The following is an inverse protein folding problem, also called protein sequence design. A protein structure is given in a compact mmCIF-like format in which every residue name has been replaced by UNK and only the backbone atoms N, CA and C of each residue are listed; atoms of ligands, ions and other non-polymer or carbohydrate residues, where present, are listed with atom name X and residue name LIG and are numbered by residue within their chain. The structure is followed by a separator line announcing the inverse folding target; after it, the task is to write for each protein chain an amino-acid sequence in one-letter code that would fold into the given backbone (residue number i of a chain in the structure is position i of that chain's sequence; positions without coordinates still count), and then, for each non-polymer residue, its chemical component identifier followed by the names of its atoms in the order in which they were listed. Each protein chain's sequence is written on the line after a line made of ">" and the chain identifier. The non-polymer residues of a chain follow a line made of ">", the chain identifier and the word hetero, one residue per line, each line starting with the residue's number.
data_IF_731668421681
#
_entry.id   IF_731668421681
#
_cell.length_a   1.000
_cell.length_b   1.000
_cell.length_c   1.000
_cell.angle_alpha   90.00
_cell.angle_beta   90.00
_cell.angle_gamma   90.00
#
_symmetry.space_group_name_H-M   'P 1'
#
loop_
_entity.id
_entity.type
_entity.pdbx_description
1 polymer ?
#
# COMPACT_ATOMS: atom_id res chain seq x y z
N UNK A 1 0.43 2.25 26.77
CA UNK A 1 -0.11 1.06 26.75
C UNK A 1 0.40 0.39 25.73
N UNK A 2 1.35 -0.41 26.11
CA UNK A 2 1.85 -0.97 24.72
C UNK A 2 1.01 -2.56 24.34
N UNK A 3 1.02 -2.93 23.08
CA UNK A 3 0.49 -4.48 23.26
C UNK A 3 1.21 -5.28 22.98
N UNK A 4 0.91 -5.85 23.97
CA UNK A 4 1.58 -7.07 24.28
C UNK A 4 0.79 -8.45 23.52
N UNK A 5 1.28 -8.42 22.17
CA UNK A 5 0.56 -9.39 21.64
C UNK A 5 1.29 -10.80 21.55
N UNK A 6 1.12 -11.66 22.58
CA UNK A 6 1.05 -13.46 22.79
C UNK A 6 2.42 -13.84 22.69
N UNK A 7 2.42 -14.16 24.40
CA UNK A 7 3.92 -14.90 24.94
C UNK A 7 4.50 -15.00 25.95
N UNK A 8 3.90 -15.82 26.97
CA UNK A 8 4.56 -15.69 28.22
C UNK A 8 6.42 -15.82 27.96
N UNK A 9 7.47 -15.27 27.89
CA UNK A 9 8.80 -15.23 27.82
C UNK A 9 9.30 -14.31 27.76
N UNK A 10 11.04 -14.22 28.02
CA UNK A 10 11.18 -12.93 27.48
C UNK A 10 11.90 -12.54 25.87
N UNK A 11 11.94 -13.85 25.00
CA UNK A 11 11.99 -13.29 23.58
C UNK A 11 10.63 -13.50 22.85
N UNK A 12 10.83 -12.50 22.07
CA UNK A 12 9.66 -11.98 21.39
C UNK A 12 9.07 -13.17 20.20
N UNK A 13 8.27 -13.18 20.19
CA UNK A 13 7.60 -14.26 18.94
C UNK A 13 7.96 -13.77 17.05
N UNK A 14 7.90 -14.47 16.57
CA UNK A 14 8.02 -14.58 15.23
C UNK A 14 7.25 -13.59 14.92
N UNK A 15 5.93 -13.39 14.89
CA UNK A 15 4.94 -12.67 14.22
C UNK A 15 5.31 -10.96 14.72
N UNK A 16 5.87 -10.82 16.37
CA UNK A 16 5.85 -9.91 16.54
C UNK A 16 7.18 -9.01 16.23
N UNK A 17 8.24 -9.88 15.94
CA UNK A 17 9.27 -9.67 15.31
C UNK A 17 8.91 -9.35 13.75
N UNK A 18 7.94 -9.54 13.11
CA UNK A 18 7.73 -9.53 11.82
C UNK A 18 7.28 -8.10 11.10
N UNK A 19 6.21 -8.26 12.14
CA UNK A 19 5.42 -6.98 12.55
C UNK A 19 6.17 -5.72 12.76
N UNK A 20 7.21 -5.52 13.50
CA UNK A 20 7.82 -4.75 13.81
C UNK A 20 9.24 -4.37 12.56
N UNK A 21 9.31 -5.06 11.68
CA UNK A 21 10.10 -5.33 10.10
C UNK A 21 9.13 -4.67 9.31
N UNK A 22 7.76 -4.47 9.09
CA UNK A 22 6.94 -3.95 7.92
C UNK A 22 6.94 -2.86 8.25
N UNK A 23 7.02 -2.21 9.63
CA UNK A 23 6.12 -1.29 9.77
C UNK A 23 6.75 0.09 9.28
N UNK A 24 7.85 0.19 8.96
CA UNK A 24 8.87 1.35 8.36
C UNK A 24 8.84 1.59 7.14
N UNK A 25 7.98 0.43 6.35
CA UNK A 25 7.54 0.31 4.84
C UNK A 25 6.56 0.88 4.61
N UNK A 26 5.35 0.03 5.55
CA UNK A 26 4.26 0.94 5.45
C UNK A 26 3.64 1.98 5.88
N UNK A 27 4.91 2.89 6.97
CA UNK A 27 5.03 4.33 7.36
C UNK A 27 5.37 4.98 5.60
N UNK A 28 6.35 4.49 5.56
CA UNK A 28 6.44 4.97 3.67
C UNK A 28 5.64 5.23 3.11
N UNK A 29 4.86 4.35 2.51
CA UNK A 29 3.83 3.85 1.46
C UNK A 29 2.57 4.53 1.72
N UNK A 30 1.80 4.70 3.33
CA UNK A 30 0.91 6.10 3.96
C UNK A 30 1.54 7.26 3.82
N UNK A 31 3.04 7.87 3.86
CA UNK A 31 3.13 8.90 3.56
C UNK A 31 3.19 9.46 2.14
N UNK A 32 3.77 8.84 0.96
CA UNK A 32 4.09 8.75 -0.26
C UNK A 32 2.66 8.98 -0.71
N UNK A 33 1.74 8.16 -0.12
CA UNK A 33 0.32 8.63 -0.68
C UNK A 33 -0.58 9.77 -0.07
N UNK A 34 -0.79 9.67 0.66
CA UNK A 34 -1.43 11.14 2.01
C UNK A 34 -0.20 12.65 0.80
N UNK A 35 1.37 12.79 1.48
CA UNK A 35 1.40 13.35 0.23
C UNK A 35 1.09 14.26 -1.25
N UNK A 36 1.17 12.67 -1.59
CA UNK A 36 0.65 12.64 -3.14
C UNK A 36 -0.82 13.08 -3.21
N UNK A 37 -1.87 12.94 -2.46
CA UNK A 37 -2.98 12.83 -2.42
C UNK A 37 -2.84 15.14 -1.93
N UNK A 38 -2.50 15.07 -0.79
CA UNK A 38 -2.26 16.73 -0.80
C UNK A 38 -1.57 17.79 -1.33
N UNK A 39 -0.45 17.08 -2.49
CA UNK A 39 -0.04 17.55 -3.36
C UNK A 39 -1.14 18.00 -4.65
N UNK A 40 -1.96 17.66 -4.84
CA UNK A 40 -3.00 18.21 -5.50
C UNK A 40 -3.32 19.57 -5.33
N UNK A 41 -3.44 19.94 -3.68
CA UNK A 41 -3.69 21.26 -3.10
C UNK A 41 -2.99 22.13 -3.17
N UNK A 42 -1.69 21.49 -2.53
CA UNK A 42 -0.53 22.44 -2.23
C UNK A 42 0.45 22.39 -3.19
N UNK A 43 0.97 23.47 -4.46
CA UNK A 43 2.16 22.89 -5.20
C UNK A 43 3.07 22.52 -3.98
N UNK A 44 3.28 23.26 -3.34
CA UNK A 44 4.82 23.27 -2.46
C UNK A 44 5.18 21.66 -2.18
N UNK A 45 3.93 20.84 -1.78
CA UNK A 45 4.43 19.17 -1.52
C UNK A 45 4.90 18.63 -2.64
N UNK A 46 4.59 19.16 -4.22
CA UNK A 46 5.27 18.56 -5.17
C UNK A 46 6.84 18.66 -5.06
N UNK A 47 7.47 19.63 -4.46
CA UNK A 47 8.69 19.66 -4.13
C UNK A 47 9.20 18.71 -2.96
N UNK A 48 8.25 18.78 -2.43
CA UNK A 48 8.58 17.58 -1.20
C UNK A 48 8.53 16.43 -1.60
N UNK A 49 7.50 15.59 -2.60
CA UNK A 49 7.69 14.61 -3.46
C UNK A 49 8.57 14.22 -4.59
N UNK A 50 9.65 15.36 -5.03
CA UNK A 50 10.63 14.87 -5.78
C UNK A 50 11.97 14.30 -5.15
N UNK A 51 11.61 14.73 -3.36
CA UNK A 51 12.83 14.11 -2.68
C UNK A 51 12.44 13.53 -1.52
N UNK A 52 11.29 12.38 -1.85
CA UNK A 52 10.69 11.39 -1.20
C UNK A 52 11.44 10.68 -0.60
N UNK A 53 12.32 10.12 -0.52
CA UNK A 53 13.33 9.39 -0.27
C UNK A 53 14.68 9.65 0.97
N UNK A 54 14.84 11.26 0.38
CA UNK A 54 16.25 11.99 1.32
C UNK A 54 14.72 12.50 2.14
N UNK A 55 13.52 13.00 2.33
CA UNK A 55 12.84 13.12 3.48
C UNK A 55 12.42 12.01 3.94
N UNK A 56 11.92 10.98 3.88
CA UNK A 56 11.84 9.99 4.23
C UNK A 56 13.32 9.15 5.03
N UNK A 57 13.88 9.45 4.95
CA UNK A 57 15.28 8.70 5.35
C UNK A 57 16.01 9.77 6.55
N UNK A 58 15.62 11.23 6.45
CA UNK A 58 15.74 12.15 7.66
C UNK A 58 14.60 11.60 8.65
N UNK A 59 13.17 11.56 7.93
CA UNK A 59 12.36 11.46 9.61
C UNK A 59 12.37 10.39 9.84
N UNK A 60 12.89 9.10 9.22
CA UNK A 60 12.84 7.60 9.70
C UNK A 60 15.01 8.34 10.73
N UNK A 61 15.53 8.96 10.23
CA UNK A 61 17.05 8.95 11.44
C UNK A 61 16.26 9.66 12.38
N UNK A 62 15.54 10.29 12.39
CA UNK A 62 15.48 11.56 13.26
C UNK A 62 14.17 10.64 15.27
N UNK A 63 13.19 9.54 14.01
CA UNK A 63 12.26 8.91 14.82
C UNK A 63 13.17 7.97 15.46
N UNK A 64 14.11 7.21 14.40
CA UNK A 64 15.03 5.97 14.91
C UNK A 64 15.82 6.60 16.53
N UNK A 65 16.37 7.84 15.92
CA UNK A 65 17.90 8.14 16.85
C UNK A 65 17.12 8.42 18.26
N UNK A 66 15.91 8.84 18.14
CA UNK A 66 15.22 9.29 19.29
C UNK A 66 14.64 7.91 20.24
N UNK A 67 14.32 6.72 19.72
CA UNK A 67 13.58 6.19 20.25
C UNK A 67 14.83 4.98 20.73
N UNK A 68 15.80 5.11 19.79
CA UNK A 68 17.57 4.31 20.65
C UNK A 68 17.96 5.14 21.76
N UNK A 69 17.59 6.29 21.82
CA UNK A 69 18.05 7.61 22.81
C UNK A 69 17.23 7.20 23.91
N UNK A 70 15.70 6.83 24.14
CA UNK A 70 15.17 6.94 24.58
C UNK A 70 14.42 5.60 25.49
N UNK A 71 14.22 5.08 24.18
CA UNK A 71 13.45 3.33 24.68
C UNK A 71 14.64 2.15 24.41
N UNK A 72 16.36 2.29 24.37
CA UNK A 72 16.93 1.46 23.60
C UNK A 72 16.35 0.28 22.49
N UNK A 73 15.54 0.48 22.21
CA UNK A 73 15.00 -0.35 20.93
C UNK A 73 14.82 0.73 19.59
N UNK A 74 14.72 0.01 18.27
CA UNK A 74 14.56 0.93 17.07
C UNK A 74 12.55 1.36 17.38
N UNK A 75 12.40 2.18 16.31
CA UNK A 75 11.19 3.00 16.84
C UNK A 75 9.87 1.86 16.57
N UNK A 76 9.85 1.45 15.76
CA UNK A 76 9.36 0.14 15.17
C UNK A 76 9.05 -0.90 16.89
N UNK A 77 10.33 -1.19 16.51
CA UNK A 77 10.21 -2.32 17.79
C UNK A 77 9.33 -1.85 19.47
N UNK A 78 9.69 -0.16 19.80
CA UNK A 78 9.45 0.76 20.68
C UNK A 78 7.98 0.48 21.00
N UNK A 79 7.12 0.45 19.45
CA UNK A 79 5.54 0.22 19.28
C UNK A 79 5.24 -1.13 19.96
N UNK A 80 5.86 -2.43 19.41
CA UNK A 80 5.13 -3.40 19.83
C UNK A 80 5.79 -3.58 21.40
N UNK A 81 6.39 -2.78 22.04
CA UNK A 81 7.48 -3.15 23.51
C UNK A 81 8.47 -4.05 23.37
N UNK A 82 9.55 -4.22 22.56
CA UNK A 82 10.54 -4.70 21.88
C UNK A 82 11.79 -3.71 22.43
N UNK A 83 12.83 -4.34 23.02
CA UNK A 83 13.77 -3.78 23.06
C UNK A 83 15.46 -4.32 22.82
N UNK A 84 16.22 -3.90 22.46
CA UNK A 84 17.58 -4.29 21.86
C UNK A 84 18.56 -4.59 23.14
N UNK A 85 18.98 -5.82 23.36
CA UNK A 85 20.09 -5.55 24.36
C UNK A 85 21.42 -6.75 23.81
N UNK A 86 22.18 -6.04 24.22
CA UNK A 86 23.82 -6.55 23.28
C UNK A 86 24.04 -8.03 24.55
N UNK A 87 24.77 -8.88 23.18
CA UNK A 87 24.38 -10.37 23.84
C UNK A 87 26.18 -10.38 24.25
N UNK A 88 26.77 -10.57 25.48
CA UNK A 88 27.50 -11.07 26.07
C UNK A 88 28.09 -12.43 25.81
N UNK A 89 29.30 -12.44 24.65
CA UNK A 89 29.69 -13.75 24.27
C UNK A 89 30.35 -14.05 25.14
N UNK A 90 29.61 -14.69 26.54
CA UNK A 90 30.52 -15.46 27.35
C UNK A 90 31.65 -16.60 26.52
N UNK A 91 32.41 -16.22 26.28
CA UNK A 91 33.89 -17.20 26.08
C UNK A 91 33.82 -18.47 27.19
N UNK A 92 33.02 -19.46 26.79
CA UNK A 92 33.08 -20.66 28.19
C UNK A 92 34.51 -21.34 28.43
N UNK A 93 35.33 -20.30 28.94
CA UNK A 93 36.57 -20.60 29.94
C UNK A 93 35.98 -21.56 31.02
N UNK A 94 36.07 -22.88 30.89
CA UNK A 94 35.59 -23.94 32.17
C UNK A 94 36.46 -23.67 33.29
N UNK A 95 35.42 -22.68 34.18
CA UNK A 95 35.98 -22.83 36.19
C UNK A 95 34.53 -22.90 36.25
N UNK A 96 34.80 -24.22 37.10
CA UNK A 96 33.70 -25.19 38.00
C UNK A 96 33.56 -23.98 39.57
N UNK A 97 32.00 -23.65 40.04
CA UNK A 97 31.72 -23.34 41.47
C UNK A 97 32.00 -21.96 41.49
N UNK A 98 30.63 -21.30 40.92
CA UNK A 98 29.79 -20.07 42.22
C UNK A 98 28.49 -19.62 41.51
N UNK A 99 28.06 -19.94 42.34
CA UNK A 99 26.29 -19.59 42.16
C UNK A 99 25.96 -17.65 42.54
N UNK A 100 26.74 -17.31 41.60
CA UNK A 100 26.88 -15.65 41.80
C UNK A 100 25.01 -15.83 41.37
N UNK A 101 24.20 -15.31 42.34
CA UNK A 101 23.29 -14.38 42.18
C UNK A 101 22.98 -12.83 41.78
N UNK A 102 23.85 -12.71 40.37
CA UNK A 102 24.25 -11.70 39.79
C UNK A 102 23.38 -11.30 39.01
N UNK A 103 22.36 -10.59 39.35
CA UNK A 103 20.93 -10.47 38.66
C UNK A 103 21.10 -9.27 37.44
N UNK A 104 20.97 -10.12 36.49
CA UNK A 104 20.49 -9.51 35.43
C UNK A 104 20.29 -7.82 35.30
N UNK A 105 21.19 -7.32 36.02
CA UNK A 105 21.13 -5.37 35.52
C UNK A 105 21.53 -5.68 34.13
N UNK A 106 21.07 -5.60 33.01
CA UNK A 106 20.96 -4.16 32.07
C UNK A 106 22.51 -3.79 31.52
N UNK A 107 22.90 -4.44 30.91
CA UNK A 107 24.04 -3.83 30.02
C UNK A 107 23.07 -2.92 29.19
N UNK A 108 23.03 -1.72 29.10
CA UNK A 108 23.17 -0.51 28.43
C UNK A 108 23.30 -0.86 26.83
N UNK A 109 22.66 -0.07 26.09
CA UNK A 109 23.29 -0.12 24.71
C UNK A 109 25.11 0.93 24.64
N UNK A 110 25.46 0.40 24.23
CA UNK A 110 26.55 1.20 23.54
C UNK A 110 26.35 2.58 22.72
N UNK A 111 26.95 3.31 23.06
CA UNK A 111 26.94 4.57 21.78
C UNK A 111 27.13 4.12 20.55
N UNK A 112 28.59 3.79 20.56
CA UNK A 112 28.33 3.12 19.12
C UNK A 112 27.81 2.04 18.19
N UNK A 113 26.79 0.93 19.25
CA UNK A 113 25.92 0.46 18.56
C UNK A 113 24.71 0.89 18.33
N UNK A 114 24.46 2.21 19.48
CA UNK A 114 23.56 2.73 19.29
C UNK A 114 23.45 3.58 17.40
N UNK A 115 24.56 4.44 17.16
CA UNK A 115 24.81 4.87 16.23
C UNK A 115 24.86 4.08 15.10
N UNK A 116 25.85 2.97 14.85
CA UNK A 116 25.54 1.56 14.24
C UNK A 116 24.19 1.02 13.71
N UNK A 117 23.08 0.69 14.79
CA UNK A 117 22.31 0.50 14.61
C UNK A 117 21.16 1.67 13.69
N UNK A 118 21.36 2.85 13.77
CA UNK A 118 20.24 3.86 13.13
C UNK A 118 21.11 3.48 11.86
N UNK A 119 22.30 3.56 11.59
CA UNK A 119 23.03 3.69 10.12
C UNK A 119 22.58 2.40 9.25
N UNK A 120 22.65 1.07 10.34
CA UNK A 120 21.97 0.21 9.41
C UNK A 120 20.85 -0.29 9.19
N UNK A 121 19.72 1.13 10.36
CA UNK A 121 18.12 0.85 10.16
C UNK A 121 17.73 2.53 8.88
N UNK A 122 18.40 2.89 8.45
CA UNK A 122 18.20 4.26 7.57
C UNK A 122 19.29 4.11 6.36
N UNK A 123 20.17 4.17 6.66
CA UNK A 123 21.47 4.31 5.67
C UNK A 123 21.47 3.09 4.87
N UNK A 124 21.07 1.76 5.33
CA UNK A 124 21.46 1.00 4.12
C UNK A 124 19.94 0.67 3.31
N UNK A 125 18.35 0.91 3.60
CA UNK A 125 17.55 1.17 3.06
C UNK A 125 17.71 2.06 1.82
N UNK A 126 18.31 3.55 2.75
CA UNK A 126 18.07 4.56 1.50
C UNK A 126 19.39 3.59 0.10
N UNK A 127 20.34 3.16 0.73
CA UNK A 127 21.29 2.99 -0.33
C UNK A 127 20.33 1.49 -1.29
N UNK A 128 19.97 0.88 -0.18
CA UNK A 128 19.22 -0.03 -1.52
C UNK A 128 18.22 0.41 -2.50
N UNK A 129 17.17 1.64 -1.63
CA UNK A 129 16.37 1.72 -2.52
C UNK A 129 16.75 2.83 -3.53
N UNK A 130 18.27 3.85 -3.43
CA UNK A 130 18.92 4.24 -4.24
C UNK A 130 19.22 3.62 -5.47
N UNK A 131 20.17 2.25 -5.02
CA UNK A 131 20.48 1.19 -6.04
C UNK A 131 19.26 0.92 -6.78
N UNK A 132 18.23 0.43 -6.72
CA UNK A 132 16.94 -0.29 -7.02
C UNK A 132 16.52 0.72 -7.74
N UNK A 133 16.27 2.08 -7.92
CA UNK A 133 15.90 3.45 -8.97
C UNK A 133 16.94 3.52 -10.01
N UNK A 134 18.07 3.57 -9.82
CA UNK A 134 19.20 3.41 -10.93
C UNK A 134 18.99 1.56 -11.53
N UNK A 135 18.99 0.99 -11.37
CA UNK A 135 18.44 -0.59 -11.56
C UNK A 135 17.34 -0.71 -12.60
N UNK A 136 16.40 0.39 -11.72
CA UNK A 136 14.89 0.31 -12.48
C UNK A 136 14.64 0.75 -13.76
N UNK A 137 15.88 2.32 -12.81
CA UNK A 137 15.66 3.16 -14.90
C UNK A 137 16.55 2.29 -15.88
N UNK A 138 17.67 1.42 -15.53
CA UNK A 138 18.60 1.10 -16.57
C UNK A 138 17.72 0.12 -17.66
N UNK A 139 17.10 -0.71 -16.61
CA UNK A 139 16.28 -2.06 -17.02
C UNK A 139 14.96 -1.63 -18.01
N UNK A 140 14.59 0.08 -17.64
CA UNK A 140 13.28 -0.22 -18.00
C UNK A 140 13.68 0.46 -19.40
N UNK A 141 14.89 1.83 -19.36
CA UNK A 141 15.64 1.81 -20.74
C UNK A 141 15.87 0.75 -21.69
N UNK A 142 16.79 -0.23 -21.31
CA UNK A 142 17.06 -1.28 -22.14
C UNK A 142 15.68 -2.03 -22.42
N UNK A 143 14.99 -1.87 -21.71
CA UNK A 143 13.26 -2.67 -22.42
C UNK A 143 12.62 -1.83 -22.76
N UNK A 144 12.42 -0.73 -22.87
CA UNK A 144 12.33 0.47 -24.06
C UNK A 144 12.88 0.28 -25.53
N UNK A 145 14.20 0.63 -25.15
CA UNK A 145 14.96 0.03 -26.77
C UNK A 145 15.13 -0.92 -27.19
N UNK A 146 14.45 -2.60 -26.49
CA UNK A 146 14.13 -3.64 -26.99
C UNK A 146 12.94 -3.94 -27.70
N UNK A 147 11.88 -3.25 -27.11
CA UNK A 147 10.90 -3.08 -27.56
C UNK A 147 10.63 -2.28 -28.96
N UNK A 148 11.09 -0.84 -28.82
CA UNK A 148 11.21 -0.01 -29.86
C UNK A 148 11.70 0.41 -30.57
N UNK A 149 12.92 -0.88 -30.70
CA UNK A 149 13.76 -0.27 -31.56
C UNK A 149 14.73 0.94 -31.01
N UNK A 150 15.58 0.86 -31.28
CA UNK A 150 16.90 2.48 -31.20
C UNK A 150 16.08 3.82 -31.75
N UNK A 151 15.18 4.03 -31.90
CA UNK A 151 14.19 5.36 -32.51
C UNK A 151 14.08 6.16 -31.06
N UNK A 152 14.80 7.49 -31.55
CA UNK A 152 15.28 8.50 -30.66
C UNK A 152 14.17 9.19 -30.88
N UNK A 153 12.85 8.51 -30.03
CA UNK A 153 11.55 9.28 -29.94
C UNK A 153 11.78 9.98 -28.54
N UNK A 154 12.20 11.23 -28.38
CA UNK A 154 12.19 11.48 -26.62
C UNK A 154 10.45 12.35 -26.61
N UNK A 155 9.59 11.52 -26.66
CA UNK A 155 8.73 11.77 -26.56
C UNK A 155 8.04 12.24 -25.16
N UNK A 156 8.59 13.62 -24.65
CA UNK A 156 8.36 14.61 -23.43
C UNK A 156 9.17 16.33 -23.34
N UNK A 157 8.44 16.93 -24.78
CA UNK A 157 8.20 17.76 -25.04
C UNK A 157 7.34 18.39 -25.71
N UNK A 158 6.08 19.00 -26.44
CA UNK A 158 5.33 19.07 -27.13
C UNK A 158 5.34 20.65 -26.50
N UNK A 159 6.32 21.69 -27.23
CA UNK A 159 5.41 22.47 -28.26
C UNK A 159 4.76 23.56 -27.69
N UNK A 160 4.74 23.93 -26.96
CA UNK A 160 3.76 25.90 -27.54
C UNK A 160 4.80 26.95 -28.51
N UNK A 161 4.33 26.85 -29.49
CA UNK A 161 5.11 27.22 -30.64
C UNK A 161 5.42 29.31 -30.44
N UNK A 162 6.88 29.48 -30.84
CA UNK A 162 6.73 31.06 -31.04
C UNK A 162 8.01 31.23 -31.80
N UNK A 163 7.74 31.41 -32.96
CA UNK A 163 8.66 31.67 -34.01
C UNK A 163 9.33 32.93 -34.35
N UNK A 164 10.72 33.21 -33.62
CA UNK A 164 11.35 33.98 -34.70
C UNK A 164 12.79 34.18 -34.36
N UNK A 165 13.56 34.28 -35.39
CA UNK A 165 14.59 35.13 -35.78
C UNK A 165 15.96 34.40 -35.75
N UNK A 166 16.77 34.35 -36.49
CA UNK A 166 17.94 34.19 -37.22
C UNK A 166 19.38 34.21 -36.45
N UNK A 167 19.77 33.53 -36.76
CA UNK A 167 21.56 33.59 -36.88
C UNK A 167 22.24 33.82 -35.53
N UNK A 168 23.39 32.56 -34.76
CA UNK A 168 24.41 33.00 -35.40
C UNK A 168 25.24 30.96 -35.23
N UNK A 169 26.42 30.82 -35.88
CA UNK A 169 27.63 29.81 -35.43
C UNK A 169 28.31 30.62 -34.93
N UNK A 170 28.51 29.61 -33.90
CA UNK A 170 29.78 30.15 -32.78
C UNK A 170 30.63 29.33 -32.13
N UNK A 171 31.36 28.53 -33.20
CA UNK A 171 32.48 27.92 -32.56
C UNK A 171 32.09 27.84 -30.80
N UNK A 172 32.14 26.75 -30.00
CA UNK A 172 33.27 26.55 -28.66
C UNK A 172 33.67 25.23 -28.97
N UNK A 173 34.58 25.10 -29.52
CA UNK A 173 35.54 24.06 -29.27
C UNK A 173 36.22 24.37 -27.89
N UNK A 174 36.18 23.83 -26.62
CA UNK A 174 37.03 23.67 -25.17
C UNK A 174 36.18 22.90 -24.79
N UNK A 175 36.79 21.85 -23.96
CA UNK A 175 36.47 21.31 -22.55
C UNK A 175 35.36 19.82 -23.19
N UNK A 176 35.94 19.03 -23.92
CA UNK A 176 35.28 17.73 -24.82
C UNK A 176 36.38 16.51 -23.80
N UNK A 177 37.75 17.01 -22.85
CA UNK A 177 38.24 15.94 -22.12
C UNK A 177 38.04 15.35 -20.91
N UNK A 178 37.67 16.15 -20.04
CA UNK A 178 36.84 15.65 -18.81
C UNK A 178 35.73 15.42 -18.84
N UNK A 179 34.37 15.76 -19.57
CA UNK A 179 32.94 14.99 -19.64
C UNK A 179 33.16 13.64 -20.05
N UNK A 180 34.05 13.51 -20.89
CA UNK A 180 34.10 11.80 -21.74
C UNK A 180 34.56 10.86 -20.69
N UNK A 181 35.37 10.91 -19.87
CA UNK A 181 35.88 9.97 -18.66
C UNK A 181 34.68 9.78 -17.60
N UNK A 182 34.02 11.14 -17.19
CA UNK A 182 33.35 11.17 -16.03
C UNK A 182 31.67 10.43 -16.90
N UNK A 183 31.61 10.24 -18.08
CA UNK A 183 30.42 9.83 -18.38
C UNK A 183 30.78 8.44 -18.91
N UNK A 184 32.38 7.65 -19.26
CA UNK A 184 32.67 6.42 -19.14
C UNK A 184 32.79 5.50 -18.12
N UNK A 185 32.84 6.38 -16.91
CA UNK A 185 32.84 5.50 -15.88
C UNK A 185 31.57 5.65 -14.87
N UNK A 186 31.07 6.56 -15.11
CA UNK A 186 29.22 6.21 -15.10
C UNK A 186 28.66 5.35 -15.53
N UNK A 187 28.49 5.23 -17.18
CA UNK A 187 28.36 4.38 -17.99
C UNK A 187 28.94 2.96 -17.73
N UNK A 188 30.07 2.57 -17.30
CA UNK A 188 30.27 1.30 -16.50
C UNK A 188 30.34 1.12 -15.17
N UNK A 189 29.84 2.36 -14.42
CA UNK A 189 29.54 1.77 -13.02
C UNK A 189 28.41 1.73 -13.20
N UNK A 190 27.01 2.00 -13.70
CA UNK A 190 25.86 1.30 -13.95
C UNK A 190 25.93 0.61 -14.58
N UNK A 191 26.71 0.26 -15.89
CA UNK A 191 26.61 -1.53 -16.41
C UNK A 191 26.40 -2.55 -14.86
N UNK A 192 27.73 -2.37 -14.22
CA UNK A 192 28.19 -2.54 -13.05
C UNK A 192 27.31 -3.38 -11.84
N UNK A 193 26.64 -2.14 -11.82
CA UNK A 193 25.04 -1.86 -10.94
C UNK A 193 24.65 -2.87 -11.45
N UNK A 194 23.91 -2.72 -13.02
CA UNK A 194 23.07 -3.48 -13.73
C UNK A 194 23.29 -5.53 -13.35
N UNK A 195 24.32 -5.54 -13.75
CA UNK A 195 25.10 -7.38 -13.27
C UNK A 195 25.15 -7.27 -11.83
N UNK A 196 25.56 -6.65 -11.00
CA UNK A 196 26.28 -6.96 -9.84
C UNK A 196 24.61 -7.25 -8.62
N UNK A 197 23.86 -6.00 -9.07
CA UNK A 197 22.60 -5.48 -7.73
C UNK A 197 21.78 -6.85 -7.90
N UNK A 198 21.12 -8.07 -9.25
CA UNK A 198 20.48 -8.96 -8.24
C UNK A 198 20.99 -9.69 -7.79
N UNK A 199 22.22 -10.05 -7.77
CA UNK A 199 23.20 -11.18 -7.13
C UNK A 199 22.85 -10.45 -5.50
N UNK A 200 23.54 -9.36 -5.27
CA UNK A 200 23.78 -8.64 -4.15
C UNK A 200 22.29 -8.69 -2.91
N UNK A 201 21.32 -8.28 -4.20
CA UNK A 201 19.49 -8.23 -3.63
C UNK A 201 19.24 -9.42 -3.33
N UNK A 202 19.76 -10.37 -4.17
CA UNK A 202 19.34 -11.77 -3.85
C UNK A 202 20.05 -12.51 -2.79
N UNK A 203 21.19 -12.82 -2.48
CA UNK A 203 22.15 -12.49 -1.55
C UNK A 203 21.56 -12.27 0.01
N UNK A 204 21.06 -10.90 -0.39
CA UNK A 204 20.46 -9.87 1.08
C UNK A 204 19.52 -10.86 1.47
N UNK A 205 18.15 -10.74 0.27
CA UNK A 205 16.85 -11.44 0.95
C UNK A 205 17.71 -13.12 1.11
N UNK A 206 18.19 -13.70 0.95
CA UNK A 206 18.33 -15.20 0.92
C UNK A 206 18.80 -15.48 1.88
N UNK A 207 20.09 -14.41 2.75
CA UNK A 207 20.84 -14.56 4.42
C UNK A 207 19.20 -13.71 5.30
N UNK A 208 18.66 -12.76 4.60
CA UNK A 208 17.64 -12.31 5.70
C UNK A 208 16.57 -13.90 5.81
N UNK A 209 16.39 -14.03 4.90
CA UNK A 209 14.97 -15.45 5.24
C UNK A 209 15.86 -16.79 5.95
N UNK A 210 17.20 -16.76 5.52
CA UNK A 210 17.71 -18.09 5.98
C UNK A 210 17.89 -17.82 7.98
N UNK A 211 18.18 -16.21 7.87
CA UNK A 211 17.76 -16.09 9.75
C UNK A 211 16.93 -15.75 10.00
N UNK A 212 15.29 -15.68 9.66
CA UNK A 212 14.36 -15.74 10.20
C UNK A 212 13.85 -17.21 10.57
N UNK A 213 14.23 -18.02 9.28
CA UNK A 213 14.03 -19.68 9.54
C UNK A 213 14.68 -20.19 10.51
N UNK A 214 16.21 -20.07 10.68
CA UNK A 214 16.87 -20.07 12.03
C UNK A 214 16.28 -19.83 13.17
N UNK A 215 15.38 -18.47 12.97
CA UNK A 215 14.68 -17.89 14.27
C UNK A 215 13.64 -18.93 14.49
N UNK A 216 13.02 -19.01 13.80
CA UNK A 216 11.73 -19.67 13.50
C UNK A 216 11.76 -21.33 14.21
N UNK A 217 12.98 -21.75 13.96
CA UNK A 217 13.24 -22.92 14.63
C UNK A 217 14.10 -23.18 15.40
N UNK A 218 13.76 -22.13 16.21
CA UNK A 218 14.61 -21.79 17.81
C UNK A 218 16.16 -21.82 17.53
N UNK A 219 16.79 -22.13 16.21
CA UNK A 219 18.55 -22.29 16.35
C UNK A 219 19.19 -21.26 16.72
N UNK A 220 18.94 -19.81 15.91
CA UNK A 220 19.68 -18.68 16.63
C UNK A 220 18.78 -17.77 17.33
N UNK A 221 19.19 -17.31 17.75
CA UNK A 221 18.51 -15.81 18.89
C UNK A 221 18.39 -14.64 17.81
N UNK A 222 18.94 -14.69 16.95
CA UNK A 222 18.66 -12.96 16.02
C UNK A 222 18.16 -13.42 14.72
N UNK A 223 17.10 -12.42 14.66
CA UNK A 223 16.44 -12.23 13.93
C UNK A 223 16.51 -11.84 12.04
N UNK A 224 17.71 -10.55 11.99
CA UNK A 224 18.59 -10.86 10.86
C UNK A 224 20.22 -10.88 11.17
N UNK A 225 20.43 -10.43 9.99
CA UNK A 225 22.46 -10.45 9.99
C UNK A 225 22.86 -9.41 10.38
N UNK A 226 21.83 -7.75 10.54
CA UNK A 226 22.23 -6.85 10.76
C UNK A 226 22.73 -6.99 12.35
N UNK A 227 21.64 -7.76 13.13
CA UNK A 227 21.11 -7.64 14.28
C UNK A 227 23.02 -8.22 14.91
N UNK A 228 22.70 -9.74 14.30
CA UNK A 228 23.84 -10.32 14.32
C UNK A 228 25.31 -9.85 14.50
N UNK A 229 25.44 -8.51 13.30
CA UNK A 229 27.11 -8.33 12.83
C UNK A 229 27.10 -7.39 14.21
N UNK A 230 25.92 -6.68 14.97
CA UNK A 230 26.12 -5.74 15.90
C UNK A 230 25.69 -6.49 17.30
N UNK A 231 25.97 -7.64 16.99
CA UNK A 231 26.42 -8.73 18.59
C UNK A 231 24.71 -7.94 19.68
N UNK A 232 23.58 -7.92 19.03
CA UNK A 232 22.43 -7.58 19.29
C UNK A 232 21.26 -8.62 19.57
N UNK A 233 20.71 -8.64 20.40
CA UNK A 233 18.97 -9.58 20.47
C UNK A 233 18.04 -8.72 21.15
N UNK A 234 16.84 -9.03 20.40
CA UNK A 234 15.56 -8.20 20.55
C UNK A 234 14.73 -9.13 21.92
N UNK A 235 14.48 -8.18 22.89
CA UNK A 235 13.33 -8.74 24.24
C UNK A 235 12.63 -8.07 24.43
N UNK A 236 11.47 -8.37 25.00
CA UNK A 236 10.11 -7.85 25.59
C UNK A 236 10.85 -6.73 26.65
N UNK A 237 9.92 -5.66 26.86
CA UNK A 237 10.13 -4.60 27.88
C UNK A 237 9.56 -4.85 28.83
N UNK A 238 10.29 -4.96 30.17
CA UNK A 238 9.52 -5.14 31.19
C UNK A 238 8.92 -3.89 31.66
N UNK A 239 7.95 -3.87 32.50
CA UNK A 239 6.89 -2.36 32.93
C UNK A 239 7.66 -2.00 33.45
N UNK A 240 8.66 -2.76 34.84
CA UNK A 240 9.70 -2.11 35.53
C UNK A 240 10.66 -1.20 34.83
N UNK A 241 11.19 -1.77 33.60
CA UNK A 241 12.47 -1.30 33.34
C UNK A 241 11.94 0.04 32.26
N UNK A 242 10.34 0.08 32.17
CA UNK A 242 9.78 1.30 31.11
C UNK A 242 9.42 2.44 32.25
N UNK A 243 9.25 2.21 33.37
CA UNK A 243 9.26 3.22 34.57
C UNK A 243 10.94 4.04 34.75
N UNK A 244 11.50 2.84 34.59
CA UNK A 244 13.13 3.29 34.96
C UNK A 244 13.80 4.09 33.78
N UNK A 245 13.59 3.42 32.75
CA UNK A 245 13.82 4.25 31.27
C UNK A 245 13.44 5.98 31.56
N UNK A 246 12.66 5.81 31.62
CA UNK A 246 11.06 7.16 31.73
C UNK A 246 11.77 7.96 32.39
N UNK A 247 12.16 7.77 33.89
CA UNK A 247 13.09 8.59 34.93
C UNK A 247 14.52 9.14 33.95
N UNK A 248 15.27 8.10 34.08
CA UNK A 248 16.17 8.41 33.38
C UNK A 248 16.45 9.26 32.22
N UNK A 249 15.43 9.05 31.36
CA UNK A 249 15.13 10.06 30.46
C UNK A 249 14.85 11.59 30.76
N UNK A 250 14.08 11.95 31.42
CA UNK A 250 13.73 13.22 32.36
C UNK A 250 14.80 13.72 32.68
N UNK A 251 15.80 13.00 33.69
CA UNK A 251 16.94 12.75 34.43
C UNK A 251 17.84 14.57 33.48
N UNK A 252 18.15 13.14 31.62
CA UNK A 252 19.12 13.76 31.19
C UNK A 252 18.41 14.92 30.30
N UNK A 253 17.12 15.27 30.00
CA UNK A 253 16.37 16.14 29.62
C UNK A 253 16.49 16.94 30.68
N UNK A 254 16.90 17.19 31.26
CA UNK A 254 16.43 18.56 32.72
C UNK A 254 18.33 19.00 32.67
N UNK A 255 19.03 17.95 32.62
CA UNK A 255 20.61 18.20 32.77
C UNK A 255 20.69 19.38 31.44
N UNK A 256 19.90 18.63 30.02
CA UNK A 256 20.38 19.75 28.74
C UNK A 256 19.50 20.99 28.71
N UNK A 257 18.49 21.09 29.62
CA UNK A 257 17.53 22.28 29.61
C UNK A 257 18.89 23.08 30.88
N UNK A 258 19.20 22.84 31.56
CA UNK A 258 19.98 23.25 32.39
C UNK A 258 21.54 23.58 31.94
N UNK A 259 21.83 23.08 31.09
CA UNK A 259 23.01 23.35 30.06
C UNK A 259 22.93 24.55 28.93
N UNK A 260 21.84 25.16 28.93
CA UNK A 260 21.53 25.91 27.46
C UNK A 260 22.02 27.21 28.33
N UNK A 261 23.32 27.57 27.87
CA UNK A 261 23.68 28.84 27.59
C UNK A 261 23.06 29.87 26.93
N UNK A 262 22.53 31.25 27.48
CA UNK A 262 22.10 32.50 26.50
C UNK A 262 21.29 33.48 27.67
N UNK A 263 21.23 34.74 26.77
CA UNK A 263 19.89 35.43 27.59
C UNK A 263 19.04 35.36 27.91
N UNK A 264 17.95 35.70 28.87
CA UNK A 264 17.03 34.64 29.50
C UNK A 264 15.77 34.51 28.71
N UNK A 265 15.22 35.52 27.80
CA UNK A 265 14.66 35.53 26.85
C UNK A 265 14.58 34.24 25.91
N UNK A 266 15.65 34.12 25.40
CA UNK A 266 16.45 33.06 24.08
C UNK A 266 16.87 31.48 24.70
N UNK A 267 16.59 31.87 26.03
CA UNK A 267 16.61 30.46 27.00
C UNK A 267 15.21 30.15 26.99
N UNK A 268 14.26 31.05 27.46
CA UNK A 268 12.95 30.25 27.91
C UNK A 268 12.65 30.28 26.45
N UNK A 269 12.64 30.80 25.54
CA UNK A 269 12.35 30.54 23.80
C UNK A 269 12.77 29.15 23.67
N UNK A 270 14.13 28.80 23.86
CA UNK A 270 14.88 27.20 23.44
C UNK A 270 14.33 26.18 24.15
N UNK A 271 14.28 27.00 25.84
CA UNK A 271 13.66 25.62 26.63
C UNK A 271 11.85 25.37 26.06
N UNK A 272 11.07 26.41 25.43
CA UNK A 272 9.69 25.79 25.17
C UNK A 272 10.13 25.21 24.05
N UNK A 273 10.65 25.25 22.96
CA UNK A 273 11.09 24.87 21.91
C UNK A 273 11.46 23.45 21.76
N UNK A 274 12.75 23.02 22.55
CA UNK A 274 13.04 21.77 22.37
C UNK A 274 11.96 20.85 23.78
N UNK A 275 11.41 21.29 24.48
CA UNK A 275 10.50 20.87 25.25
C UNK A 275 9.15 20.25 24.10
N UNK A 276 8.71 21.37 23.42
CA UNK A 276 7.94 20.72 22.44
C UNK A 276 8.44 19.89 21.92
N UNK A 277 9.51 19.84 21.07
CA UNK A 277 10.22 18.95 20.27
C UNK A 277 9.85 17.78 20.87
N UNK A 278 10.31 17.51 21.92
CA UNK A 278 10.70 16.07 23.17
C UNK A 278 9.50 15.58 23.55
N UNK A 279 8.29 16.50 23.90
CA UNK A 279 6.92 15.98 23.92
C UNK A 279 6.52 15.42 22.21
N UNK A 280 6.46 16.55 21.66
CA UNK A 280 6.30 16.00 20.30
C UNK A 280 6.40 14.72 19.51
N UNK A 281 8.11 14.51 19.81
CA UNK A 281 8.61 12.85 19.48
C UNK A 281 7.84 11.96 20.45
N UNK A 282 8.11 11.74 21.97
CA UNK A 282 7.35 11.03 23.02
C UNK A 282 6.02 10.65 22.94
N UNK A 283 5.16 11.81 22.25
CA UNK A 283 3.99 11.84 22.02
C UNK A 283 3.79 10.70 20.31
N UNK A 284 5.00 11.00 19.60
CA UNK A 284 4.75 10.48 18.11
C UNK A 284 3.58 9.32 18.50
N UNK A 285 4.27 8.78 18.93
CA UNK A 285 3.86 6.85 18.92
C UNK A 285 2.73 6.78 19.12
N UNK A 286 2.05 7.60 20.37
CA UNK A 286 0.53 7.45 20.81
C UNK A 286 -0.27 8.07 19.97
N UNK A 287 -0.03 9.63 18.80
CA UNK A 287 -0.18 9.73 17.89
C UNK A 287 -0.67 9.10 16.68
N UNK A 288 0.28 8.13 16.62
CA UNK A 288 0.46 7.50 15.26
C UNK A 288 -0.92 6.10 15.53
N UNK A 289 -0.99 5.97 16.52
CA UNK A 289 -2.06 4.94 17.38
C UNK A 289 -3.61 5.62 16.72
N UNK A 290 -3.32 6.57 17.40
CA UNK A 290 -4.81 7.73 17.54
C UNK A 290 -5.13 8.04 16.21
N UNK A 291 -4.03 8.31 15.23
CA UNK A 291 -4.20 8.45 13.92
C UNK A 291 -4.70 7.05 13.08
N UNK A 292 -4.08 5.94 13.45
CA UNK A 292 -4.70 4.80 12.92
C UNK A 292 -6.38 4.62 13.37
N UNK A 293 -6.45 4.57 14.72
CA UNK A 293 -7.86 4.36 15.20
C UNK A 293 -9.02 5.55 14.51
N UNK A 294 -8.34 6.54 14.53
CA UNK A 294 -9.35 7.52 13.62
C UNK A 294 -9.27 7.24 11.71
N UNK A 295 -8.38 7.04 11.66
CA UNK A 295 -8.59 6.66 9.81
C UNK A 295 -9.46 5.74 10.27
N UNK A 296 -9.52 4.52 11.11
CA UNK A 296 -10.36 3.01 10.78
C UNK A 296 -11.94 3.38 11.19
N UNK A 297 -12.07 4.70 11.87
CA UNK A 297 -13.11 4.91 12.19
C UNK A 297 -14.14 5.97 11.29
N UNK A 298 -13.12 6.92 10.47
CA UNK A 298 -13.20 7.56 9.33
C UNK A 298 -13.69 6.50 7.98
N UNK A 299 -13.11 5.29 8.07
CA UNK A 299 -13.27 4.18 6.91
C UNK A 299 -14.17 3.68 7.02
N UNK A 300 -14.60 3.06 7.95
CA UNK A 300 -15.95 3.17 8.54
C UNK A 300 -16.95 3.63 8.61
N UNK A 301 -17.31 5.08 8.38
CA UNK A 301 -18.00 5.47 8.75
C UNK A 301 -18.71 6.02 6.74
N UNK A 302 -17.24 6.21 6.14
CA UNK A 302 -17.26 6.15 4.89
C UNK A 302 -17.88 5.17 3.70
N UNK A 303 -17.32 3.73 4.66
CA UNK A 303 -18.01 2.64 3.67
C UNK A 303 -19.58 2.55 4.39
N UNK A 304 -19.85 2.73 5.99
CA UNK A 304 -21.09 2.42 5.82
C UNK A 304 -22.05 3.53 5.40
N UNK A 305 -21.88 4.66 5.05
CA UNK A 305 -22.50 6.04 4.09
C UNK A 305 -22.37 5.19 2.75
N UNK A 306 -21.35 4.71 2.09
CA UNK A 306 -21.52 4.32 0.85
C UNK A 306 -22.59 2.97 0.82
N UNK A 307 -22.69 1.98 1.88
CA UNK A 307 -23.48 0.47 1.75
C UNK A 307 -25.19 1.83 1.96
N UNK A 308 -25.34 2.54 2.13
CA UNK A 308 -26.53 3.55 2.34
C UNK A 308 -26.83 3.89 0.95
N UNK A 309 -25.78 3.95 0.42
CA UNK A 309 -26.09 5.09 -0.72
C UNK A 309 -26.22 4.17 -2.33
N UNK A 310 -25.40 2.82 -2.07
CA UNK A 310 -25.56 2.02 -2.86
C UNK A 310 -26.51 1.11 -2.69
N UNK A 311 -27.21 0.47 -1.76
CA UNK A 311 -28.29 -0.46 -1.51
C UNK A 311 -29.20 -0.03 -2.67
N UNK A 312 -29.80 -1.20 -3.66
CA UNK A 312 -30.42 -0.74 -4.35
C UNK A 312 -31.78 -0.70 -3.34
N UNK A 313 -32.44 0.74 -3.95
CA UNK A 313 -33.64 1.32 -4.26
C UNK A 313 -34.96 -0.03 -4.73
N UNK A 314 -35.26 -1.14 -4.04
CA UNK A 314 -35.62 -2.02 -4.38
C UNK A 314 -37.61 -1.61 -4.12
N UNK A 315 -37.62 -0.86 -5.85
CA UNK A 315 -38.48 -0.29 -5.87
C UNK A 315 -39.70 -1.42 -5.70
N UNK A 316 -41.02 -1.18 -5.88
CA UNK A 316 -41.90 -2.37 -5.74
C UNK A 316 -41.86 -2.68 -7.16
N UNK A 317 -41.92 -3.93 -7.14
CA UNK A 317 -42.23 -4.04 -8.77
C UNK A 317 -43.43 -3.71 -9.47
N UNK A 318 -43.16 -2.76 -10.90
CA UNK A 318 -43.97 -1.99 -11.62
C UNK A 318 -45.58 -3.27 -11.42
N UNK A 319 -46.82 -2.54 -11.64
CA UNK A 319 -47.80 -3.34 -11.44
C UNK A 319 -47.59 -3.92 -12.78
N UNK A 320 -48.29 -5.04 -13.52
CA UNK A 320 -48.29 -5.84 -14.87
C UNK A 320 -49.19 -5.14 -15.34
N UNK A 321 -48.28 -5.14 -16.99
CA UNK A 321 -49.24 -4.02 -17.51
C UNK A 321 -50.51 -4.36 -18.08
N UNK A 322 -51.36 -4.11 -18.22
CA UNK A 322 -52.69 -4.21 -18.25
C UNK A 322 -52.75 -5.06 -19.56
N UNK A 323 -53.62 -5.95 -20.06
CA UNK A 323 -54.10 -6.99 -20.58
C UNK A 323 -54.09 -6.36 -22.40
N UNK A 324 -53.85 -7.31 -23.20
CA UNK A 324 -54.17 -6.27 -24.21
C UNK A 324 -55.81 -6.28 -24.74
N UNK A 325 -56.37 -5.64 -25.14
CA UNK A 325 -57.52 -5.44 -25.63
C UNK A 325 -57.94 -6.21 -27.01
N UNK A 326 -58.86 -6.68 -27.39
CA UNK A 326 -59.30 -7.59 -27.85
C UNK A 326 -60.39 -6.09 -29.05
N UNK A 327 -59.64 -6.31 -30.23
CA UNK A 327 -60.27 -5.05 -31.13
C UNK A 327 -62.33 -5.30 -31.30
N UNK A 328 -62.71 -4.75 -31.86
CA UNK A 328 -64.11 -4.44 -31.80
C UNK A 328 -64.32 -5.29 -33.10
N UNK A 329 -63.52 -5.18 -34.18
CA UNK A 329 -63.75 -6.16 -35.34
C UNK A 329 -63.30 -7.03 -35.42
N UNK A 330 -62.12 -7.47 -34.44
CA UNK A 330 -61.88 -8.57 -33.98
C UNK A 330 -61.98 -9.95 -34.01
N UNK A 331 -61.65 -10.92 -34.14
CA UNK A 331 -61.96 -12.15 -33.63
C UNK A 331 -62.58 -12.42 -32.31
N UNK A 332 -63.40 -12.79 -32.25
CA UNK A 332 -63.73 -13.44 -30.79
C UNK A 332 -62.60 -14.71 -29.96
N UNK A 333 -62.75 -14.67 -28.32
CA UNK A 333 -62.26 -15.73 -27.90
C UNK A 333 -62.74 -16.55 -27.58
N UNK A 334 -62.34 -17.48 -27.71
CA UNK A 334 -63.15 -18.90 -27.63
C UNK A 334 -63.48 -19.04 -26.10
N UNK A 335 -64.12 -19.75 -25.49
CA UNK A 335 -64.34 -19.27 -23.71
C UNK A 335 -63.18 -20.18 -22.98
N UNK A 336 -62.80 -21.31 -23.68
CA UNK A 336 -62.01 -21.96 -23.09
C UNK A 336 -60.09 -21.44 -23.92
N UNK A 337 -59.36 -20.96 -23.08
CA UNK A 337 -58.08 -20.45 -22.72
C UNK A 337 -56.82 -21.82 -23.51
N UNK A 338 -57.64 -22.97 -23.96
CA UNK A 338 -56.59 -24.26 -24.40
C UNK A 338 -56.79 -24.29 -25.72
N UNK A 339 -58.11 -23.52 -26.05
CA UNK A 339 -58.44 -23.68 -27.79
C UNK A 339 -57.57 -22.22 -28.79
N UNK A 340 -57.48 -22.56 -29.72
CA UNK A 340 -56.99 -22.07 -30.88
C UNK A 340 -58.10 -21.11 -31.52
N UNK A 341 -57.97 -19.78 -31.31
CA UNK A 341 -59.34 -18.63 -32.06
C UNK A 341 -59.48 -18.56 -33.46
N UNK A 342 -58.15 -19.06 -33.96
CA UNK A 342 -58.53 -19.78 -35.53
C UNK A 342 -59.35 -21.05 -36.17
N UNK A 343 -58.58 -22.14 -35.43
CA UNK A 343 -59.38 -23.26 -35.90
C UNK A 343 -60.32 -24.09 -34.75
N UNK A 344 -60.44 -22.99 -33.66
CA UNK A 344 -60.96 -23.52 -32.68
C UNK A 344 -60.86 -25.15 -32.03
N UNK A 345 -59.51 -25.50 -32.11
CA UNK A 345 -59.18 -27.22 -31.84
C UNK A 345 -58.56 -26.69 -30.77
N UNK A 346 -57.95 -27.62 -29.84
CA UNK A 346 -56.74 -27.44 -29.04
C UNK A 346 -55.46 -27.60 -29.50
N UNK A 347 -55.08 -26.34 -29.28
CA UNK A 347 -53.28 -25.42 -29.66
C UNK A 347 -52.56 -26.99 -30.05
N UNK A 348 -52.08 -26.72 -31.20
CA UNK A 348 -50.96 -27.84 -31.56
C UNK A 348 -49.75 -26.99 -32.11
N UNK A 349 -48.82 -27.27 -31.64
CA UNK A 349 -47.63 -25.76 -31.49
C UNK A 349 -47.55 -24.69 -31.14
N UNK A 350 -48.05 -24.73 -30.22
CA UNK A 350 -48.49 -22.97 -29.30
C UNK A 350 -47.36 -21.96 -29.64
N UNK A 351 -47.98 -20.80 -30.30
CA UNK A 351 -47.10 -19.84 -30.95
C UNK A 351 -47.88 -19.02 -30.46
N UNK A 352 -47.10 -17.77 -29.51
CA UNK A 352 -47.37 -16.34 -29.35
C UNK A 352 -46.95 -15.48 -30.71
N UNK A 353 -48.12 -14.52 -30.87
CA UNK A 353 -47.85 -12.79 -31.83
C UNK A 353 -47.14 -12.02 -30.82
N UNK A 354 -45.62 -11.56 -30.59
CA UNK A 354 -45.28 -10.91 -29.81
C UNK A 354 -46.28 -9.42 -29.70
N UNK A 355 -46.20 -8.89 -30.99
CA UNK A 355 -47.37 -7.63 -31.11
C UNK A 355 -48.36 -7.71 -30.42
N UNK A 356 -49.16 -8.52 -30.22
CA UNK A 356 -50.87 -9.03 -29.41
C UNK A 356 -50.60 -9.56 -28.30
N UNK A 357 -49.43 -10.60 -27.95
CA UNK A 357 -49.26 -10.97 -26.87
C UNK A 357 -50.84 -12.49 -26.47
N UNK A 358 -51.15 -13.14 -27.81
CA UNK A 358 -52.19 -13.66 -28.35
C UNK A 358 -51.35 -15.08 -28.29
N UNK A 359 -52.16 -16.20 -28.12
CA UNK A 359 -51.70 -17.62 -28.60
C UNK A 359 -52.27 -18.02 -29.56
N UNK A 360 -51.42 -18.76 -30.43
CA UNK A 360 -52.69 -19.58 -31.95
C UNK A 360 -51.66 -20.92 -32.03
N UNK A 361 -52.33 -21.95 -33.00
CA UNK A 361 -51.44 -22.73 -33.37
C UNK A 361 -50.69 -22.17 -34.72
N UNK A 362 -49.15 -22.53 -34.47
CA UNK A 362 -48.34 -21.97 -35.60
C UNK A 362 -48.44 -22.42 -36.73
N UNK A 363 -49.41 -22.92 -37.35
CA UNK A 363 -49.77 -23.10 -38.65
C UNK A 363 -50.73 -22.20 -39.04
N UNK A 364 -51.63 -21.96 -38.45
CA UNK A 364 -52.79 -21.11 -38.14
C UNK A 364 -52.25 -19.48 -38.50
N UNK A 365 -51.33 -18.97 -37.44
CA UNK A 365 -51.25 -17.82 -37.05
C UNK A 365 -49.78 -17.50 -38.43
N UNK A 366 -49.64 -18.35 -38.94
CA UNK A 366 -48.80 -18.59 -40.04
C UNK A 366 -49.14 -17.88 -41.31
N UNK A 367 -50.01 -18.88 -41.37
CA UNK A 367 -50.94 -18.61 -42.80
C UNK A 367 -51.95 -16.83 -42.82
N UNK A 368 -52.43 -16.92 -41.55
CA UNK A 368 -53.05 -15.37 -41.34
C UNK A 368 -52.46 -14.30 -41.57
N UNK A 369 -51.31 -13.99 -40.73
CA UNK A 369 -50.36 -13.02 -41.02
C UNK A 369 -49.60 -12.87 -41.75
N UNK A 370 -48.79 -13.91 -42.84
CA UNK A 370 -48.46 -14.48 -43.72
C UNK A 370 -49.77 -13.25 -45.34
N UNK A 371 -50.88 -13.36 -44.89
CA UNK A 371 -52.27 -13.30 -46.11
C UNK A 371 -52.45 -12.05 -45.35
N UNK A 372 -52.66 -11.56 -44.42
CA UNK A 372 -52.88 -10.55 -44.47
C UNK A 372 -52.31 -9.11 -43.21
N UNK A 373 -51.01 -9.85 -43.04
CA UNK A 373 -50.25 -8.59 -42.18
C UNK A 373 -50.66 -7.62 -41.12
N UNK A 374 -51.68 -8.56 -40.24
CA UNK A 374 -51.92 -8.07 -39.21
C UNK A 374 -52.71 -9.31 -38.07
N UNK A 375 -52.82 -8.65 -36.92
CA UNK A 375 -53.43 -9.73 -35.76
C UNK A 375 -54.70 -9.82 -36.08
N UNK A 376 -55.32 -11.43 -36.31
CA UNK A 376 -56.44 -11.59 -36.56
C UNK A 376 -57.65 -10.84 -34.94
N UNK A 377 -56.83 -10.84 -33.64
CA UNK A 377 -57.63 -10.55 -32.68
C UNK A 377 -57.54 -8.94 -32.43
N UNK A 378 -56.69 -8.21 -32.52
CA UNK A 378 -56.16 -7.00 -32.05
C UNK A 378 -56.20 -6.07 -33.41
N UNK A 379 -56.14 -6.71 -34.70
CA UNK A 379 -56.20 -6.01 -36.01
C UNK A 379 -54.81 -4.81 -35.85
N UNK A 380 -53.56 -4.99 -34.79
CA UNK A 380 -52.48 -4.66 -34.82
C UNK A 380 -51.73 -5.28 -36.27
N UNK A 381 -50.49 -4.48 -36.70
CA UNK A 381 -49.63 -5.20 -37.70
C UNK A 381 -48.87 -5.63 -37.59
N UNK A 382 -48.86 -6.67 -38.06
CA UNK A 382 -47.97 -7.74 -37.36
C UNK A 382 -47.07 -8.44 -38.34
N UNK A 383 -45.81 -9.06 -38.23
CA UNK A 383 -45.05 -9.48 -39.35
C UNK A 383 -44.68 -11.22 -39.01
N UNK A 384 -44.59 -12.05 -39.90
CA UNK A 384 -44.03 -13.52 -39.92
C UNK A 384 -43.34 -13.21 -38.47
N UNK A 385 -41.85 -12.58 -38.65
CA UNK A 385 -40.66 -12.57 -37.55
C UNK A 385 -41.32 -12.43 -36.13
N UNK A 386 -42.35 -11.69 -36.10
CA UNK A 386 -43.33 -11.46 -34.50
C UNK A 386 -43.38 -13.02 -34.29
N UNK A 387 -43.80 -13.54 -34.66
CA UNK A 387 -44.46 -15.09 -34.42
C UNK A 387 -43.30 -15.77 -33.84
N UNK A 388 -43.36 -15.85 -32.12
CA UNK A 388 -42.24 -16.73 -31.50
C UNK A 388 -43.33 -18.05 -31.02
N UNK A 389 -42.35 -19.20 -31.15
CA UNK A 389 -43.16 -20.72 -30.44
C UNK A 389 -43.01 -20.53 -29.34
N UNK A 390 -43.70 -21.35 -28.58
CA UNK A 390 -43.87 -21.77 -27.09
C UNK A 390 -43.06 -22.95 -27.06
N UNK A 391 -42.50 -23.68 -26.59
CA UNK A 391 -42.15 -24.39 -25.58
C UNK A 391 -42.47 -24.50 -24.14
N UNK A 392 -43.71 -25.47 -23.65
CA UNK A 392 -43.32 -25.95 -22.43
C UNK A 392 -42.31 -27.16 -22.28
N UNK A 393 -41.23 -26.95 -20.91
CA UNK A 393 -40.52 -28.06 -20.43
C UNK A 393 -41.49 -28.90 -19.85
N UNK A 394 -41.06 -29.77 -20.19
CA UNK A 394 -42.50 -31.42 -19.53
C UNK A 394 -41.62 -31.48 -18.47
#
# INVERSE_FOLDING_TARGET
>A
MLFQVGGQGARPTFFEMSAAQQLPASLRAALSYSLGVFALRRPLLHKVLDYEDEFFALLMAVLESHSLRTTDGSFSESLYGLRRRPVKVSVKRSSSGAESNDKAYDSVLRKRQKVLSVVFLVVLPYFKSKLQSIYNKEREARLQASLWGQGDVRFDEADLVSDQGETSQSQVEATTGEVSNMARIKKNFAALIGVCYPWIHATNEGLSFAYQLLYLLDGTAFYSPALHALGLHVCRATGQELMESSSRVSRIRNRELERLRGPPWLKTMQRVLLNCMYTSLDYAQTGLIAAVFFFKMMEWWYQSAEERMSAPTVYPPPPPPPLPKVAKDGLPLPPDRTLCPLCCQKRNNPSVLSASGFVFCYSCIFKSVSQHKRCPITLMPATVEQIRRLFHDL
#
